data_IF_594420153347
#
_entry.id   IF_594420153347
#
_cell.length_a   1.000
_cell.length_b   1.000
_cell.length_c   1.000
_cell.angle_alpha   90.00
_cell.angle_beta   90.00
_cell.angle_gamma   90.00
#
_symmetry.space_group_name_H-M   'P 1'
#
loop_
_entity.id
_entity.type
_entity.pdbx_description
1 polymer ?
#
# COMPACT_ATOMS: atom_id res chain seq x y z
N UNK A 1 1.45 9.38 -11.38
CA UNK A 1 0.22 8.34 -12.13
C UNK A 1 -0.35 7.81 -11.00
N UNK A 2 -1.86 7.10 -11.55
CA UNK A 2 -2.81 6.67 -10.59
C UNK A 2 -2.75 5.15 -11.85
N UNK A 3 -2.24 3.96 -10.90
CA UNK A 3 -3.07 2.84 -10.92
C UNK A 3 -3.97 2.35 -10.21
N UNK A 4 -5.21 1.70 -10.85
CA UNK A 4 -6.22 0.81 -10.36
C UNK A 4 -7.63 2.38 -10.66
N UNK A 5 -8.23 1.84 -9.93
CA UNK A 5 -9.55 2.66 -9.61
C UNK A 5 -10.15 3.48 -8.48
N UNK A 6 -9.60 4.84 -8.77
CA UNK A 6 -9.59 5.85 -7.44
C UNK A 6 -10.39 6.14 -6.55
N UNK A 7 -11.96 5.66 -7.24
CA UNK A 7 -13.14 5.29 -6.40
C UNK A 7 -13.57 4.31 -5.79
N UNK A 8 -12.53 3.08 -5.80
CA UNK A 8 -12.38 1.33 -5.05
C UNK A 8 -10.89 1.80 -4.40
N UNK A 9 -10.09 1.36 -4.55
CA UNK A 9 -8.76 1.25 -4.35
C UNK A 9 -7.79 1.45 -5.93
N UNK A 10 -7.06 2.28 -6.02
CA UNK A 10 -5.69 2.83 -6.53
C UNK A 10 -4.27 3.10 -5.71
N UNK A 11 -2.96 3.33 -6.46
CA UNK A 11 -2.16 4.08 -5.74
C UNK A 11 -1.57 5.01 -6.75
N UNK A 12 -1.48 6.15 -6.18
CA UNK A 12 -0.73 7.33 -6.60
C UNK A 12 0.92 7.12 -6.14
N UNK A 13 1.77 7.23 -7.71
CA UNK A 13 3.09 7.24 -7.28
C UNK A 13 3.15 8.24 -8.48
N UNK A 14 4.23 9.41 -8.25
CA UNK A 14 4.47 10.51 -8.72
C UNK A 14 6.72 10.70 -8.24
N UNK A 15 7.23 10.47 -9.02
CA UNK A 15 8.77 10.57 -8.97
C UNK A 15 8.61 12.30 -9.08
N UNK A 16 9.33 12.92 -7.95
CA UNK A 16 9.24 14.14 -7.97
C UNK A 16 11.34 14.80 -7.40
N UNK A 17 11.54 13.62 -7.69
CA UNK A 17 13.87 14.11 -7.37
C UNK A 17 13.61 12.95 -6.78
N UNK A 18 15.33 12.57 -7.20
CA UNK A 18 16.33 11.84 -7.30
C UNK A 18 16.98 12.01 -6.08
N UNK A 19 16.77 11.86 -4.72
CA UNK A 19 18.06 12.05 -3.68
C UNK A 19 19.33 10.59 -4.32
N UNK A 20 19.03 9.99 -3.08
CA UNK A 20 19.76 8.70 -2.36
C UNK A 20 18.97 7.44 -3.76
N UNK A 21 17.82 7.46 -4.08
CA UNK A 21 17.30 6.56 -4.85
C UNK A 21 15.69 7.84 -5.29
N UNK A 22 14.81 7.27 -6.06
CA UNK A 22 13.55 7.76 -6.68
C UNK A 22 12.71 8.24 -5.65
N UNK A 23 12.30 9.18 -5.83
CA UNK A 23 11.81 9.95 -4.37
C UNK A 23 10.56 10.18 -5.13
N UNK A 24 9.39 11.07 -4.00
CA UNK A 24 8.49 11.39 -4.72
C UNK A 24 7.06 11.20 -3.56
N UNK A 25 6.09 11.33 -4.08
CA UNK A 25 4.51 11.14 -3.71
C UNK A 25 4.13 9.38 -3.66
N UNK A 26 3.87 8.77 -2.53
CA UNK A 26 3.14 7.61 -2.56
C UNK A 26 1.91 7.96 -2.16
N UNK A 27 0.81 7.28 -2.18
CA UNK A 27 -0.31 7.04 -1.61
C UNK A 27 -0.73 6.15 -2.41
N UNK A 28 -1.46 5.58 -1.39
CA UNK A 28 -2.88 4.65 -1.40
C UNK A 28 -4.26 5.49 -1.65
N UNK A 29 -4.70 5.19 -2.56
CA UNK A 29 -6.51 5.85 -2.94
C UNK A 29 -7.31 4.67 -2.46
N UNK A 30 -8.53 4.97 -1.50
CA UNK A 30 -9.51 4.16 -1.26
C UNK A 30 -10.39 5.09 -0.81
N UNK A 31 -11.25 4.48 -1.68
CA UNK A 31 -12.50 4.93 -1.77
C UNK A 31 -12.68 6.59 -2.14
N UNK A 32 -11.32 7.04 -2.74
CA UNK A 32 -11.13 8.78 -3.22
C UNK A 32 -10.72 8.85 -1.83
N UNK A 33 -10.26 8.41 -0.63
CA UNK A 33 -9.03 8.79 0.12
C UNK A 33 -7.77 9.00 -0.21
N UNK A 34 -6.87 9.90 0.08
CA UNK A 34 -5.11 9.68 -0.14
C UNK A 34 -4.90 9.01 1.32
N UNK A 35 -4.06 8.49 1.21
CA UNK A 35 -3.54 8.09 2.11
C UNK A 35 -1.77 8.28 1.66
N UNK A 36 -0.81 8.62 3.08
CA UNK A 36 -1.08 9.63 3.56
C UNK A 36 -1.75 11.09 3.29
N UNK A 37 -1.65 11.04 2.02
CA UNK A 37 -2.20 12.27 1.45
C UNK A 37 -1.73 13.60 2.13
N UNK A 38 -0.30 13.57 2.21
CA UNK A 38 0.46 14.86 2.75
C UNK A 38 1.09 14.89 1.56
N UNK A 39 2.03 15.71 1.48
CA UNK A 39 2.42 16.01 0.61
C UNK A 39 4.35 15.70 1.04
N UNK A 40 4.20 14.85 1.50
CA UNK A 40 5.60 14.19 2.29
C UNK A 40 6.03 13.54 0.72
N UNK A 41 7.78 13.87 0.96
CA UNK A 41 8.72 12.94 0.11
C UNK A 41 8.70 11.57 0.68
N UNK A 42 8.55 10.75 -0.10
CA UNK A 42 8.46 8.71 0.39
C UNK A 42 10.06 8.66 -0.84
N UNK A 43 10.46 8.02 -0.13
CA UNK A 43 11.81 6.81 -0.92
C UNK A 43 10.78 6.13 -1.52
N UNK A 44 10.56 6.09 -3.13
CA UNK A 44 9.85 5.00 -3.57
C UNK A 44 10.40 4.03 -4.12
N UNK A 45 11.66 3.56 -4.15
CA UNK A 45 12.41 2.73 -4.28
C UNK A 45 12.12 1.58 -3.10
N UNK A 46 12.21 2.41 -1.20
CA UNK A 46 12.00 1.45 -0.42
C UNK A 46 10.66 1.19 -0.31
N UNK A 47 9.51 2.08 -0.54
CA UNK A 47 7.87 1.55 -0.37
C UNK A 47 7.68 0.59 -1.53
N UNK A 48 8.26 0.84 -2.46
CA UNK A 48 7.20 -0.43 -3.85
C UNK A 48 7.99 -1.80 -3.28
N UNK A 49 9.50 -1.70 -3.43
CA UNK A 49 10.24 -3.02 -3.32
C UNK A 49 9.56 -3.73 -1.74
N UNK A 50 9.17 -2.95 -0.88
CA UNK A 50 8.96 -3.58 0.68
C UNK A 50 7.64 -4.09 0.60
N UNK A 51 6.60 -2.86 0.17
CA UNK A 51 5.38 -3.79 -0.20
C UNK A 51 5.18 -5.22 -0.89
N UNK A 52 6.07 -4.87 -2.63
CA UNK A 52 5.84 -6.14 -3.21
C UNK A 52 6.59 -7.69 -2.44
N UNK A 53 7.57 -7.55 -1.80
CA UNK A 53 7.95 -8.20 -1.28
C UNK A 53 7.27 -8.46 -0.29
N UNK A 54 6.67 -7.91 0.54
CA UNK A 54 5.97 -8.03 1.62
C UNK A 54 4.56 -8.91 1.13
N UNK A 55 3.86 -8.62 0.39
CA UNK A 55 2.86 -9.49 -0.50
C UNK A 55 3.47 -10.85 -1.40
N UNK A 56 4.48 -11.03 -1.49
CA UNK A 56 5.19 -12.23 -1.79
C UNK A 56 5.43 -13.14 -0.98
N UNK A 57 6.16 -12.25 0.37
CA UNK A 57 6.64 -13.49 1.42
C UNK A 57 5.20 -14.06 2.31
N UNK A 58 4.01 -12.79 2.55
CA UNK A 58 2.78 -12.83 3.15
C UNK A 58 1.93 -14.07 2.63
N UNK A 59 2.07 -14.16 0.99
CA UNK A 59 1.03 -15.29 0.27
C UNK A 59 1.49 -16.53 0.22
N UNK A 60 2.91 -16.35 0.52
CA UNK A 60 3.57 -18.07 0.81
C UNK A 60 3.17 -18.64 2.25
N UNK A 61 3.40 -17.50 3.21
CA UNK A 61 3.59 -17.68 4.56
C UNK A 61 2.03 -18.02 5.53
N UNK A 62 1.18 -17.09 5.19
CA UNK A 62 -0.64 -17.27 5.47
C UNK A 62 -1.10 -17.81 4.11
N UNK A 63 -1.82 -19.07 4.59
CA UNK A 63 -2.69 -19.35 3.15
C UNK A 63 -4.16 -19.40 4.06
N UNK A 64 -4.47 -19.58 5.25
CA UNK A 64 -5.34 -19.66 5.79
C UNK A 64 -6.51 -18.36 6.00
N UNK A 65 -7.74 -18.57 5.90
CA UNK A 65 -8.72 -17.30 5.77
C UNK A 65 -9.14 -16.46 7.51
N UNK A 66 -8.89 -15.71 7.48
CA UNK A 66 -9.55 -14.98 8.23
C UNK A 66 -10.91 -15.21 8.48
N UNK A 67 -12.13 -15.16 7.89
CA UNK A 67 -13.34 -15.03 7.91
C UNK A 67 -13.75 -14.03 7.65
N UNK A 68 -14.93 -14.11 9.07
CA UNK A 68 -15.55 -13.06 9.18
C UNK A 68 -15.64 -12.44 10.49
N UNK A 69 -14.46 -12.92 10.93
CA UNK A 69 -13.99 -12.10 12.36
C UNK A 69 -13.95 -9.94 11.91
N UNK A 70 -14.66 -9.83 12.77
CA UNK A 70 -15.21 -8.14 13.16
C UNK A 70 -13.69 -7.92 13.28
N UNK A 71 -13.27 -6.58 12.79
CA UNK A 71 -12.24 -5.71 13.35
C UNK A 71 -11.93 -5.39 14.41
N UNK A 72 -13.03 -4.93 15.39
CA UNK A 72 -13.17 -4.78 16.61
C UNK A 72 -12.89 -5.83 17.89
N UNK A 73 -13.24 -7.35 16.84
CA UNK A 73 -12.42 -8.38 18.07
C UNK A 73 -10.97 -8.88 17.63
N UNK A 74 -10.72 -7.98 16.58
CA UNK A 74 -9.20 -9.12 16.26
C UNK A 74 -7.89 -8.38 17.75
N UNK A 75 -7.19 -8.60 17.79
CA UNK A 75 -6.04 -8.65 18.24
C UNK A 75 -4.62 -8.28 17.61
N UNK A 76 -4.46 -6.36 17.87
CA UNK A 76 -3.06 -6.16 17.15
C UNK A 76 -1.77 -5.67 18.23
N UNK A 77 -2.38 -6.49 19.52
CA UNK A 77 -1.88 -6.09 20.47
C UNK A 77 -0.04 -6.38 20.68
N UNK A 78 0.01 -7.71 20.21
CA UNK A 78 1.20 -8.54 20.16
C UNK A 78 1.60 -8.41 18.95
N UNK A 79 1.83 -7.63 17.70
CA UNK A 79 2.17 -8.07 17.04
C UNK A 79 1.96 -8.31 15.48
N UNK A 80 2.16 -9.11 15.19
CA UNK A 80 1.54 -9.50 13.71
C UNK A 80 0.30 -10.55 13.99
N UNK A 81 -1.16 -9.88 13.17
CA UNK A 81 -2.11 -10.62 13.78
C UNK A 81 -2.15 -12.31 13.39
N UNK A 82 -2.82 -13.02 13.63
CA UNK A 82 -2.85 -14.10 12.84
C UNK A 82 -3.03 -14.22 11.57
N UNK A 83 -2.93 -15.06 10.72
CA UNK A 83 -3.04 -14.98 9.24
C UNK A 83 -3.74 -13.47 8.40
N UNK A 84 -3.27 -12.44 9.17
CA UNK A 84 -3.29 -11.30 8.17
C UNK A 84 -1.27 -11.57 7.48
N UNK A 85 -1.58 -10.85 6.34
CA UNK A 85 -0.23 -10.26 5.50
C UNK A 85 -0.16 -9.13 6.02
N UNK A 86 1.27 -8.72 6.55
CA UNK A 86 1.79 -7.57 6.89
C UNK A 86 2.11 -6.40 5.43
N UNK A 87 1.48 -5.63 5.44
CA UNK A 87 1.66 -4.84 3.57
C UNK A 87 2.65 -3.59 4.20
N UNK A 88 4.05 -4.02 4.06
CA UNK A 88 4.62 -3.33 4.59
C UNK A 88 5.35 -2.01 3.76
N UNK A 89 4.44 -0.70 4.40
CA UNK A 89 4.71 0.26 3.44
C UNK A 89 5.86 1.21 3.94
N UNK A 90 6.76 0.80 4.49
CA UNK A 90 8.26 1.20 4.70
C UNK A 90 7.91 2.45 5.50
N UNK A 91 8.34 4.14 4.66
CA UNK A 91 7.94 5.63 5.53
C UNK A 91 6.83 6.24 5.97
N UNK A 92 6.01 5.46 5.11
CA UNK A 92 4.20 5.21 5.07
C UNK A 92 3.95 5.52 7.10
N UNK A 93 4.48 4.01 7.33
CA UNK A 93 4.58 4.06 8.87
C UNK A 93 4.72 5.11 9.78
N UNK A 94 5.92 5.74 9.08
CA UNK A 94 6.22 6.91 10.25
C UNK A 94 5.22 8.41 10.03
N UNK A 95 4.47 8.18 9.45
CA UNK A 95 3.00 8.65 9.19
C UNK A 95 2.16 8.49 10.20
N UNK A 96 1.96 6.74 10.76
CA UNK A 96 0.90 6.11 11.06
C UNK A 96 0.30 5.47 10.52
N UNK A 97 0.88 5.10 9.62
CA UNK A 97 0.15 4.47 8.45
C UNK A 97 0.04 3.12 8.61
N UNK A 98 -0.61 2.06 8.89
CA UNK A 98 -0.50 0.33 9.24
C UNK A 98 -1.26 0.08 8.11
N UNK A 99 -1.02 -1.40 7.39
CA UNK A 99 -1.50 -1.96 6.48
C UNK A 99 -1.63 -3.83 6.75
N UNK A 100 -2.90 -4.13 6.61
CA UNK A 100 -2.67 -5.86 6.28
C UNK A 100 -3.83 -6.20 5.61
N UNK A 101 -3.33 -6.98 4.96
CA UNK A 101 -4.16 -7.77 4.17
C UNK A 101 -4.88 -9.37 4.52
N UNK A 102 -6.29 -9.63 5.01
CA UNK A 102 -6.65 -11.02 4.96
C UNK A 102 -7.67 -11.71 3.99
N UNK A 103 -8.42 -12.73 4.29
CA UNK A 103 -9.00 -13.29 3.33
C UNK A 103 -9.93 -13.99 3.91
N UNK A 104 -11.29 -13.93 3.04
CA UNK A 104 -12.93 -14.40 3.84
C UNK A 104 -13.29 -15.07 2.06
N UNK A 105 -13.09 -16.57 1.83
CA UNK A 105 -13.29 -16.89 1.01
C UNK A 105 -12.87 -16.28 -0.52
N UNK A 106 -13.94 -15.79 -1.08
CA UNK A 106 -13.65 -14.99 -2.25
C UNK A 106 -13.53 -13.67 -2.21
N UNK A 107 -13.08 -12.69 -0.97
CA UNK A 107 -12.61 -11.46 -0.96
C UNK A 107 -11.35 -11.76 -0.11
N UNK A 108 -10.54 -10.33 -0.13
CA UNK A 108 -9.71 -9.68 0.71
C UNK A 108 -10.46 -8.85 1.52
N UNK A 109 -9.83 -8.61 2.44
CA UNK A 109 -10.25 -7.81 3.22
C UNK A 109 -8.75 -6.89 3.90
N UNK A 110 -8.42 -5.78 3.23
CA UNK A 110 -7.87 -4.61 3.75
C UNK A 110 -8.09 -3.75 4.72
N UNK A 111 -7.35 -4.04 5.86
CA UNK A 111 -7.32 -3.55 6.97
C UNK A 111 -6.61 -2.34 7.23
N UNK A 112 -6.42 -1.51 7.61
CA UNK A 112 -5.41 -0.43 8.25
C UNK A 112 -5.81 0.78 9.32
N UNK A 113 -4.85 1.06 9.69
CA UNK A 113 -4.54 2.24 10.28
C UNK A 113 -4.26 3.34 10.12
N UNK A 114 -4.38 4.56 10.36
CA UNK A 114 -3.89 6.06 10.10
C UNK A 114 -3.11 6.67 10.86
N UNK A 115 -3.37 5.98 12.50
CA UNK A 115 -3.05 6.67 13.40
C UNK A 115 -2.27 6.09 13.89
N UNK A 116 -1.36 5.57 14.33
CA UNK A 116 -0.45 5.00 14.74
C UNK A 116 -1.01 3.40 15.53
N UNK A 117 -2.13 2.82 14.92
CA UNK A 117 -2.37 1.80 15.76
C UNK A 117 -3.37 1.71 16.64
N UNK A 118 -3.85 3.01 16.86
CA UNK A 118 -4.97 3.68 17.52
C UNK A 118 -6.33 3.17 17.63
N UNK A 119 -6.60 3.21 15.96
CA UNK A 119 -7.82 2.73 15.20
C UNK A 119 -7.52 2.00 14.03
N UNK A 120 -8.56 1.56 13.53
CA UNK A 120 -8.83 0.54 12.59
C UNK A 120 -10.05 0.70 11.88
N UNK A 121 -9.72 0.39 10.36
CA UNK A 121 -10.82 0.39 9.64
C UNK A 121 -10.48 -0.65 8.56
N UNK A 122 -11.45 -1.22 7.83
CA UNK A 122 -11.64 -1.90 6.65
C UNK A 122 -12.44 -2.04 5.85
N UNK A 123 -11.37 -2.16 4.46
CA UNK A 123 -12.37 -1.87 3.24
C UNK A 123 -12.22 -3.57 2.52
N UNK A 124 -13.28 -4.00 2.32
CA UNK A 124 -13.39 -5.70 1.43
C UNK A 124 -13.58 -5.32 0.01
N UNK A 125 -12.46 -6.05 -0.95
CA UNK A 125 -12.25 -6.43 -2.12
C UNK A 125 -12.80 -7.56 -2.79
N UNK A 126 -13.21 -8.20 -3.76
CA UNK A 126 -12.99 -9.54 -4.35
C UNK A 126 -11.42 -10.35 -4.27
N UNK A 127 -11.58 -11.38 -4.44
CA UNK A 127 -9.78 -11.68 -3.76
C UNK A 127 -8.97 -11.00 -5.33
N UNK A 128 -8.16 -11.09 -5.19
CA UNK A 128 -6.75 -10.72 -6.12
C UNK A 128 -7.08 -9.33 -6.39
N UNK A 129 -7.74 -8.25 -5.74
CA UNK A 129 -7.72 -7.09 -5.89
C UNK A 129 -6.48 -6.07 -5.99
N UNK A 130 -6.27 -6.35 -4.21
CA UNK A 130 -5.27 -5.76 -3.75
C UNK A 130 -3.86 -6.58 -4.41
N UNK A 131 -4.21 -7.63 -4.19
CA UNK A 131 -2.38 -8.73 -4.79
C UNK A 131 -2.39 -7.92 -6.60
N UNK A 132 -3.15 -7.88 -6.85
CA UNK A 132 -3.36 -7.32 -8.61
C UNK A 132 -2.65 -5.79 -8.64
N UNK A 133 -3.61 -4.87 -7.94
CA UNK A 133 -2.74 -3.41 -7.71
C UNK A 133 -1.08 -3.07 -7.46
N UNK A 134 -0.49 -4.57 -6.30
CA UNK A 134 0.74 -3.85 -6.21
C UNK A 134 1.77 -4.49 -7.19
N UNK A 135 0.97 -5.52 -7.06
CA UNK A 135 1.72 -6.26 -8.88
C UNK A 135 1.84 -5.81 -9.92
N UNK A 136 0.86 -4.84 -10.07
CA UNK A 136 0.81 -3.62 -11.38
C UNK A 136 1.99 -2.39 -11.13
N UNK A 137 2.06 -2.15 -9.92
CA UNK A 137 3.07 -1.09 -9.22
C UNK A 137 4.62 -1.82 -10.34
N UNK A 138 4.96 -0.36 -10.93
CA UNK A 138 6.10 -0.45 -11.58
C UNK A 138 7.64 -0.76 -10.64
N UNK A 139 8.73 -1.37 -11.30
CA UNK A 139 9.60 -2.06 -10.12
C UNK A 139 10.37 -0.23 -10.32
N UNK A 140 11.19 -0.08 -8.85
CA UNK A 140 11.43 1.86 -8.53
C UNK A 140 12.39 1.97 -9.50
N UNK A 141 13.14 1.19 -10.28
CA UNK A 141 14.12 1.36 -11.00
C UNK A 141 13.70 1.46 -12.21
N UNK A 142 12.44 1.63 -13.01
CA UNK A 142 11.76 1.50 -13.81
C UNK A 142 11.26 2.98 -14.16
N UNK A 143 11.16 3.74 -12.67
CA UNK A 143 10.45 5.34 -12.53
C UNK A 143 11.49 5.97 -13.78
N UNK A 144 10.99 7.05 -14.33
CA UNK A 144 11.49 8.26 -14.77
C UNK A 144 11.48 9.62 -14.42
N UNK A 145 11.95 10.18 -13.71
CA UNK A 145 11.27 11.98 -13.62
C UNK A 145 11.43 12.68 -15.00
N UNK A 146 10.74 13.16 -15.88
CA UNK A 146 10.57 14.09 -17.04
C UNK A 146 10.48 15.30 -16.48
N UNK A 147 11.24 16.36 -17.09
CA UNK A 147 11.15 17.54 -16.42
C UNK A 147 11.33 18.60 -17.80
N UNK A 148 9.52 19.01 -18.29
CA UNK A 148 9.57 19.87 -19.54
C UNK A 148 9.29 21.11 -19.09
N UNK A 149 9.38 22.08 -19.46
CA UNK A 149 8.90 23.38 -18.99
C UNK A 149 8.50 23.56 -17.57
N UNK A 150 8.84 23.18 -16.62
CA UNK A 150 8.24 23.30 -15.27
C UNK A 150 7.10 22.48 -14.86
N UNK A 151 7.43 21.77 -15.68
CA UNK A 151 5.98 20.19 -15.78
C UNK A 151 7.16 18.97 -15.14
N UNK A 152 6.46 18.64 -14.13
CA UNK A 152 7.40 17.15 -13.76
C UNK A 152 6.39 15.89 -14.01
N UNK A 153 6.42 14.92 -14.69
CA UNK A 153 5.44 13.90 -15.11
C UNK A 153 6.43 12.65 -14.99
N UNK A 154 6.17 11.81 -14.19
CA UNK A 154 6.44 10.69 -14.00
C UNK A 154 6.38 9.65 -14.51
N UNK A 155 6.97 8.97 -15.62
CA UNK A 155 7.05 8.28 -16.68
C UNK A 155 7.70 6.67 -16.42
N UNK A 156 7.88 5.12 -16.88
CA UNK A 156 7.95 4.19 -16.62
C UNK A 156 8.91 4.02 -17.97
N UNK A 157 10.05 3.56 -17.85
CA UNK A 157 10.92 3.14 -18.46
C UNK A 157 11.06 2.18 -19.80
#
# INVERSE_FOLDING_TARGET
MIIGDPYRIAIQLEQLDILCSPSGVFNFIINGLFIPGKGVTIDLYIVISSLKESLDLGLKKYNADIGTIPIEKMDFSEGEPENLIPLNVAELYDYGCNFWLGFDGNEERLIYSLDFENSFSENRFPRGTVEELIRKLPLADSLIMDKNDGIIITKIS
#
